data_IF_976130167515
#
_entry.id   IF_976130167515
#
_cell.length_a   1.000
_cell.length_b   1.000
_cell.length_c   1.000
_cell.angle_alpha   90.00
_cell.angle_beta   90.00
_cell.angle_gamma   90.00
#
_symmetry.space_group_name_H-M   'P 1'
#
loop_
_entity.id
_entity.type
_entity.pdbx_description
1 polymer ?
#
# COMPACT_ATOMS: atom_id res chain seq x y z
N UNK A 1 11.46 -2.90 22.34
CA UNK A 1 10.56 -1.82 21.71
C UNK A 1 9.82 -1.91 20.61
N UNK A 2 8.68 -1.73 21.13
CA UNK A 2 7.04 -2.09 20.40
C UNK A 2 7.67 -1.29 18.62
N UNK A 3 7.47 -2.15 17.38
CA UNK A 3 7.52 -2.08 16.26
C UNK A 3 5.77 -1.27 16.15
N UNK A 4 5.95 -0.38 15.01
CA UNK A 4 4.66 -0.52 14.30
C UNK A 4 4.20 -1.62 13.36
N UNK A 5 2.95 -2.23 13.54
CA UNK A 5 2.45 -3.60 12.56
C UNK A 5 1.32 -2.75 12.03
N UNK A 6 0.51 -3.73 11.01
CA UNK A 6 -0.73 -3.81 10.30
C UNK A 6 -1.36 -4.75 10.95
N UNK A 7 -2.42 -4.59 11.69
CA UNK A 7 -3.38 -4.89 12.27
C UNK A 7 -4.25 -6.05 11.37
N UNK A 8 -4.34 -7.27 11.89
CA UNK A 8 -4.68 -8.44 10.82
C UNK A 8 -5.64 -7.71 9.46
N UNK A 9 -6.75 -7.11 9.81
CA UNK A 9 -8.00 -6.79 8.89
C UNK A 9 -7.56 -5.51 7.95
N UNK A 10 -6.39 -4.77 8.54
CA UNK A 10 -5.39 -4.22 7.25
C UNK A 10 -4.73 -5.16 6.49
N UNK A 11 -3.98 -6.08 7.42
CA UNK A 11 -3.23 -6.78 6.20
C UNK A 11 -3.95 -7.49 5.33
N UNK A 12 -5.38 -7.87 5.83
CA UNK A 12 -5.98 -9.02 5.04
C UNK A 12 -6.37 -7.78 3.46
N UNK A 13 -6.58 -6.75 3.89
CA UNK A 13 -7.35 -5.27 3.14
C UNK A 13 -6.04 -5.05 2.01
N UNK A 14 -4.75 -5.28 2.54
CA UNK A 14 -3.22 -5.02 1.48
C UNK A 14 -2.99 -5.87 0.91
N UNK A 15 -3.40 -7.64 0.90
CA UNK A 15 -3.21 -9.02 0.73
C UNK A 15 -4.22 -9.26 -0.19
N UNK A 16 -5.59 -8.84 -0.26
CA UNK A 16 -6.58 -8.50 -1.19
C UNK A 16 -6.27 -8.08 -2.40
N UNK A 17 -6.13 -6.71 -2.23
CA UNK A 17 -5.39 -5.82 -3.14
C UNK A 17 -4.10 -6.67 -4.37
N UNK A 18 -3.63 -6.74 -3.14
CA UNK A 18 -2.38 -6.77 -4.12
C UNK A 18 -2.50 -8.68 -4.92
N UNK A 19 -3.75 -9.36 -4.24
CA UNK A 19 -3.64 -10.71 -5.23
C UNK A 19 -4.83 -10.14 -6.09
N UNK A 20 -5.41 -9.37 -6.23
CA UNK A 20 -5.94 -9.13 -7.41
C UNK A 20 -5.23 -8.43 -8.33
N UNK A 21 -4.14 -7.13 -8.19
CA UNK A 21 -3.19 -7.23 -8.90
C UNK A 21 -1.41 -8.09 -9.24
N UNK A 22 -1.72 -9.23 -8.79
CA UNK A 22 -1.05 -10.05 -8.81
C UNK A 22 -1.40 -10.56 -10.22
N UNK A 23 -2.98 -10.67 -10.22
CA UNK A 23 -4.19 -11.72 -11.10
C UNK A 23 -4.02 -10.41 -12.64
N UNK A 24 -4.08 -9.77 -12.65
CA UNK A 24 -4.28 -8.94 -13.60
C UNK A 24 -2.54 -8.09 -13.94
N UNK A 25 -1.35 -9.08 -13.65
CA UNK A 25 -0.16 -8.91 -14.11
C UNK A 25 0.60 -7.83 -13.63
N UNK A 26 0.08 -6.79 -12.67
CA UNK A 26 0.72 -5.54 -12.37
C UNK A 26 1.97 -5.69 -10.99
N UNK A 27 1.84 -6.90 -10.19
CA UNK A 27 2.64 -7.05 -9.26
C UNK A 27 3.00 -8.62 -9.49
N UNK A 28 4.58 -9.37 -8.75
CA UNK A 28 4.92 -10.07 -8.95
C UNK A 28 5.12 -10.49 -7.13
N UNK A 29 5.63 -9.57 -6.87
CA UNK A 29 6.68 -9.87 -5.62
C UNK A 29 5.89 -8.61 -4.09
N UNK A 30 6.16 -9.07 -3.33
CA UNK A 30 6.16 -7.75 -2.03
C UNK A 30 7.24 -7.71 -1.11
N UNK A 31 7.82 -6.35 -0.48
CA UNK A 31 8.45 -6.35 1.12
C UNK A 31 7.09 -5.83 2.20
N UNK A 32 7.96 -6.46 3.25
CA UNK A 32 6.81 -5.73 4.48
C UNK A 32 8.21 -5.10 5.33
N UNK A 33 8.16 -4.56 5.54
CA UNK A 33 8.75 -3.64 6.58
C UNK A 33 8.27 -2.92 7.77
N UNK A 34 9.06 -3.45 9.05
CA UNK A 34 8.25 -2.85 10.38
C UNK A 34 9.09 -2.16 11.42
N UNK A 35 9.22 -0.47 11.39
CA UNK A 35 9.78 0.09 12.14
C UNK A 35 9.41 0.60 13.24
N UNK A 36 9.88 1.42 14.10
CA UNK A 36 9.73 2.25 15.58
C UNK A 36 8.68 3.07 14.78
N UNK A 37 8.40 3.06 13.69
CA UNK A 37 7.55 4.84 13.49
C UNK A 37 6.40 4.69 11.96
N UNK A 38 6.95 3.75 11.76
CA UNK A 38 5.85 3.17 10.46
C UNK A 38 6.18 1.45 10.40
N UNK A 39 4.99 1.07 9.45
CA UNK A 39 4.80 0.02 8.93
C UNK A 39 4.49 0.18 7.00
N UNK A 40 5.25 -0.82 6.57
CA UNK A 40 5.43 -0.38 5.34
C UNK A 40 5.13 -1.55 4.64
N UNK A 41 4.19 -1.42 3.31
CA UNK A 41 4.21 -2.88 2.31
C UNK A 41 4.05 -2.28 1.46
N UNK A 42 5.51 -2.80 0.42
CA UNK A 42 5.80 -2.38 -1.03
C UNK A 42 5.67 -3.28 -1.37
N UNK A 43 5.02 -2.91 -3.05
CA UNK A 43 4.72 -3.62 -3.64
C UNK A 43 5.36 -3.36 -5.89
N UNK A 44 6.05 -4.62 -5.92
CA UNK A 44 7.26 -4.91 -7.63
C UNK A 44 6.41 -5.37 -8.66
N UNK A 45 6.48 -4.48 -9.15
CA UNK A 45 7.09 -5.34 -11.08
C UNK A 45 7.90 -6.78 -11.36
N UNK A 46 8.66 -6.27 -10.64
CA UNK A 46 10.15 -6.96 -11.24
C UNK A 46 10.99 -7.21 -9.76
N UNK A 47 11.34 -7.87 -8.80
CA UNK A 47 12.51 -8.08 -7.91
C UNK A 47 13.75 -7.28 -8.43
N UNK A 48 13.76 -6.40 -7.35
CA UNK A 48 14.75 -5.54 -7.78
C UNK A 48 15.03 -4.31 -8.42
N UNK A 49 13.69 -4.09 -8.69
CA UNK A 49 12.84 -2.53 -9.14
C UNK A 49 12.68 -1.80 -8.26
N UNK A 50 12.17 -0.60 -8.28
CA UNK A 50 11.60 0.72 -7.51
C UNK A 50 9.89 -0.01 -6.99
N UNK A 51 9.76 0.20 -5.93
CA UNK A 51 8.50 -0.65 -5.82
C UNK A 51 7.25 0.12 -6.69
N UNK A 52 6.38 -0.22 -7.51
CA UNK A 52 5.52 0.39 -8.19
C UNK A 52 4.46 1.04 -7.07
N UNK A 53 4.42 0.53 -6.10
CA UNK A 53 3.40 1.09 -4.89
C UNK A 53 3.76 0.89 -3.83
N UNK A 54 3.66 1.77 -2.67
CA UNK A 54 4.37 1.66 -1.25
C UNK A 54 2.94 2.37 -0.42
N UNK A 55 2.32 1.52 0.61
CA UNK A 55 1.21 1.27 1.58
C UNK A 55 2.43 1.92 3.03
N UNK A 56 2.12 2.92 3.86
CA UNK A 56 2.67 3.42 5.39
C UNK A 56 1.85 3.74 6.06
N UNK A 57 1.65 2.88 7.39
CA UNK A 57 1.12 3.41 8.76
C UNK A 57 1.97 4.13 9.46
N UNK A 58 1.84 5.32 9.47
CA UNK A 58 2.56 6.08 10.75
C UNK A 58 1.28 6.79 11.86
N UNK A 59 1.20 5.67 13.03
CA UNK A 59 0.35 6.42 14.21
C UNK A 59 0.53 7.79 14.55
N UNK A 60 2.04 7.89 14.53
CA UNK A 60 1.90 9.79 15.07
C UNK A 60 1.43 10.92 13.69
N UNK A 61 1.17 10.28 12.79
CA UNK A 61 -0.31 11.16 12.00
C UNK A 61 -1.49 10.88 12.19
N UNK A 62 -2.45 10.42 13.18
CA UNK A 62 -3.21 9.99 13.24
C UNK A 62 -4.36 11.35 13.31
N UNK A 63 -3.86 12.29 14.14
CA UNK A 63 -4.38 13.31 14.40
C UNK A 63 -4.33 14.33 13.02
N UNK A 64 -3.15 14.48 12.32
CA UNK A 64 -3.11 15.19 11.25
C UNK A 64 -3.57 15.14 10.09
N UNK A 65 -2.70 14.93 9.30
CA UNK A 65 -3.25 14.31 7.76
C UNK A 65 -3.64 13.09 7.73
N UNK A 66 -3.72 12.28 8.59
CA UNK A 66 -4.00 10.83 8.31
C UNK A 66 -3.04 9.65 8.73
N UNK A 67 -3.29 8.37 9.45
CA UNK A 67 -2.12 7.69 9.28
C UNK A 67 -1.86 7.38 8.14
N UNK A 68 -2.07 7.06 7.20
CA UNK A 68 -1.94 5.95 5.75
C UNK A 68 -1.46 6.66 4.84
N UNK A 69 -1.06 6.55 3.98
CA UNK A 69 -0.07 6.71 2.57
C UNK A 69 0.07 5.38 1.68
N UNK A 70 -0.83 6.17 0.72
CA UNK A 70 -0.38 5.72 -0.89
C UNK A 70 1.02 6.37 -1.31
N UNK A 71 2.29 5.79 -2.10
CA UNK A 71 3.19 6.23 -2.70
C UNK A 71 3.06 5.55 -4.13
N UNK A 72 3.44 6.23 -5.14
CA UNK A 72 3.31 5.56 -6.26
C UNK A 72 5.17 5.39 -6.53
N UNK A 73 5.38 4.79 -7.53
CA UNK A 73 6.60 4.15 -8.44
C UNK A 73 7.59 5.42 -8.25
N UNK A 74 7.46 6.27 -7.93
CA UNK A 74 8.59 7.82 -7.75
C UNK A 74 8.86 8.55 -7.08
N UNK A 75 7.96 7.64 -5.94
CA UNK A 75 8.17 8.04 -4.65
C UNK A 75 7.23 9.13 -4.01
N UNK A 76 6.28 9.88 -5.12
CA UNK A 76 5.46 10.34 -4.90
C UNK A 76 4.13 10.00 -3.82
N UNK A 77 3.67 10.87 -3.54
CA UNK A 77 2.22 10.63 -2.44
C UNK A 77 0.94 10.40 -3.48
N UNK A 78 0.60 9.47 -3.72
CA UNK A 78 -0.79 9.26 -4.65
C UNK A 78 -1.85 9.79 -3.64
N UNK A 79 -2.01 9.68 -2.62
CA UNK A 79 -3.27 9.20 -1.67
C UNK A 79 -2.59 9.67 0.20
N UNK A 80 -3.00 9.97 0.70
CA UNK A 80 -2.84 10.28 2.14
C UNK A 80 -4.19 10.42 3.13
N UNK A 81 -4.30 9.55 4.04
CA UNK A 81 -5.92 9.47 4.91
C UNK A 81 -6.18 8.85 6.53
N UNK A 82 -6.88 9.17 6.87
CA UNK A 82 -7.30 8.27 8.00
C UNK A 82 -7.54 6.81 8.14
N UNK A 83 -8.01 6.31 6.79
CA UNK A 83 -8.47 5.26 6.55
C UNK A 83 -8.01 4.70 5.71
N UNK A 84 -7.69 3.39 5.89
CA UNK A 84 -7.06 2.52 4.74
C UNK A 84 -7.51 2.58 3.69
N UNK A 85 -8.92 2.13 3.28
CA UNK A 85 -9.62 1.75 2.17
C UNK A 85 -9.74 3.07 1.35
N UNK A 86 -9.67 4.17 1.95
CA UNK A 86 -9.94 5.50 1.31
C UNK A 86 -8.49 5.56 0.47
N UNK A 87 -7.30 5.17 1.37
CA UNK A 87 -6.26 5.31 0.38
C UNK A 87 -5.65 3.95 -0.53
N UNK A 88 -6.27 3.25 -0.47
CA UNK A 88 -6.17 1.94 -1.75
C UNK A 88 -7.34 2.18 -2.67
N UNK A 89 -8.19 3.11 -2.94
CA UNK A 89 -9.17 3.54 -3.85
C UNK A 89 -8.27 3.66 -5.07
N UNK A 90 -6.83 4.52 -4.86
CA UNK A 90 -6.55 4.80 -6.48
C UNK A 90 -6.25 3.46 -7.26
N UNK A 91 -5.45 2.08 -6.30
CA UNK A 91 -5.30 0.68 -7.05
C UNK A 91 -6.48 0.09 -7.69
N UNK A 92 -7.55 0.47 -6.72
CA UNK A 92 -8.97 -0.14 -7.02
C UNK A 92 -9.32 0.03 -8.48
N UNK A 93 -9.01 1.36 -8.62
CA UNK A 93 -9.46 2.16 -9.76
C UNK A 93 -8.59 1.65 -11.35
N UNK A 94 -7.26 1.51 -11.47
CA UNK A 94 -6.67 1.17 -12.01
C UNK A 94 -6.71 -0.53 -12.25
N UNK A 95 -7.58 -1.55 -11.46
CA UNK A 95 -7.79 -2.68 -11.87
C UNK A 95 -9.31 -2.67 -12.42
N UNK A 96 -9.95 -1.85 -12.35
CA UNK A 96 -10.82 -1.40 -12.96
C UNK A 96 -11.03 -1.04 -14.62
N UNK A 97 -10.01 -0.14 -14.78
CA UNK A 97 -9.76 0.39 -16.37
C UNK A 97 -9.16 -1.15 -17.33
N UNK A 98 -8.19 -2.04 -16.42
CA UNK A 98 -8.02 -3.20 -17.10
C UNK A 98 -8.93 -3.77 -17.39
N UNK A 99 -10.16 -3.99 -17.20
CA UNK A 99 -11.35 -4.93 -17.06
C UNK A 99 -12.12 -4.44 -18.67
N UNK A 100 -12.33 -3.11 -18.54
CA UNK A 100 -13.08 -2.38 -19.91
C UNK A 100 -11.87 -2.41 -21.78
N UNK A 101 -10.85 -3.40 -21.02
CA UNK A 101 -10.21 -3.80 -22.30
C UNK A 101 -10.18 -4.71 -22.78
#
# INVERSE_FOLDING_TARGET
MQQVGFERVELLKILDIYGRMVAAGFWRDYAMDFGKDAAVFAAFKRTAERPTARIEKRPSLRGKQGMWALFGEAGQVLKRGHDLGGVLFPLERRLMKVVEE
#
